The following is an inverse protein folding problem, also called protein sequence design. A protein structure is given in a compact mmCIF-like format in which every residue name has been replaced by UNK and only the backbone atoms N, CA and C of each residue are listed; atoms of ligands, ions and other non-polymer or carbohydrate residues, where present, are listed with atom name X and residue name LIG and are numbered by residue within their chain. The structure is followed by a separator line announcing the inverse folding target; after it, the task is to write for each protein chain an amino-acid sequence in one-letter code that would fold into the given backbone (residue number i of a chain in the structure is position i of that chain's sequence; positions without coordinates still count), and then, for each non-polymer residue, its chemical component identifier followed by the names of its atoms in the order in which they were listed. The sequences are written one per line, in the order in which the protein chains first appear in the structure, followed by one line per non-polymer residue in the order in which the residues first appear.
data_IF_668357406502
#
_entry.id   IF_668357406502
#
_cell.length_a   1.000
_cell.length_b   1.000
_cell.length_c   1.000
_cell.angle_alpha   90.00
_cell.angle_beta   90.00
_cell.angle_gamma   90.00
#
_symmetry.space_group_name_H-M   'P 1'
#
loop_
_entity.id
_entity.type
_entity.pdbx_description
1 polymer ?
#
# COMPACT_ATOMS: atom_id res chain seq x y z
N UNK A 1 -6.76 -38.58 -27.57
CA UNK A 1 -7.43 -38.90 -25.94
C UNK A 1 -8.74 -38.13 -26.38
N UNK A 2 -9.87 -38.42 -26.01
CA UNK A 2 -11.06 -37.73 -25.84
C UNK A 2 -10.80 -36.64 -24.54
N UNK A 3 -11.13 -35.61 -24.83
CA UNK A 3 -11.05 -34.28 -23.55
C UNK A 3 -11.84 -34.60 -22.77
N UNK A 4 -12.23 -35.44 -21.35
CA UNK A 4 -13.86 -35.86 -20.84
C UNK A 4 -14.03 -34.51 -20.33
N UNK A 5 -15.07 -33.63 -20.95
CA UNK A 5 -15.44 -32.66 -20.08
C UNK A 5 -15.73 -32.61 -19.24
N UNK A 6 -15.71 -32.10 -18.37
CA UNK A 6 -16.14 -31.90 -16.93
C UNK A 6 -17.10 -31.59 -16.53
N UNK A 7 -18.54 -31.69 -15.91
CA UNK A 7 -20.00 -30.68 -15.87
C UNK A 7 -19.22 -29.44 -14.87
N UNK A 8 -19.71 -28.27 -16.02
CA UNK A 8 -19.43 -27.23 -15.10
C UNK A 8 -19.85 -27.09 -13.60
N UNK A 9 -20.37 -27.71 -12.91
CA UNK A 9 -20.40 -27.61 -11.17
C UNK A 9 -19.32 -28.40 -10.97
N UNK A 10 -18.89 -29.51 -11.32
CA UNK A 10 -17.54 -29.90 -10.89
C UNK A 10 -16.22 -28.79 -11.23
N UNK A 11 -16.35 -28.48 -12.50
CA UNK A 11 -15.00 -27.35 -12.66
C UNK A 11 -15.39 -25.75 -11.90
N UNK A 12 -16.58 -25.20 -12.03
CA UNK A 12 -16.54 -24.50 -10.71
C UNK A 12 -16.31 -24.73 -9.32
N UNK A 13 -16.91 -26.15 -8.98
CA UNK A 13 -16.49 -26.41 -7.44
C UNK A 13 -15.11 -26.36 -7.21
N UNK A 14 -14.40 -27.06 -7.92
CA UNK A 14 -13.04 -27.43 -7.70
C UNK A 14 -12.41 -25.98 -8.31
N UNK A 15 -12.40 -25.22 -8.81
CA UNK A 15 -11.50 -23.51 -9.29
C UNK A 15 -12.13 -23.24 -7.50
N UNK A 16 -13.27 -22.44 -7.51
CA UNK A 16 -13.84 -22.00 -5.82
C UNK A 16 -13.18 -23.15 -4.96
N UNK A 17 -12.70 -24.10 -4.90
CA UNK A 17 -11.75 -24.35 -4.00
C UNK A 17 -10.24 -24.73 -3.47
N UNK A 18 -10.41 -24.62 -4.79
CA UNK A 18 -8.80 -24.16 -4.97
C UNK A 18 -8.43 -22.68 -4.82
N UNK A 19 -9.53 -21.56 -5.02
CA UNK A 19 -9.18 -20.02 -4.62
C UNK A 19 -9.19 -20.31 -3.72
N UNK A 20 -10.11 -21.02 -2.58
CA UNK A 20 -10.44 -20.86 -1.25
C UNK A 20 -8.87 -21.75 -0.21
N UNK A 21 -8.60 -22.47 -0.69
CA UNK A 21 -7.59 -22.78 0.13
C UNK A 21 -6.65 -22.06 -0.76
N UNK A 22 -6.16 -21.23 -1.86
CA UNK A 22 -5.42 -20.54 -2.02
C UNK A 22 -5.12 -19.17 -0.72
N UNK A 23 -6.41 -18.43 -0.93
CA UNK A 23 -6.49 -17.45 -0.11
C UNK A 23 -6.26 -18.01 1.34
N UNK A 24 -6.72 -18.97 1.87
CA UNK A 24 -6.55 -19.70 3.35
C UNK A 24 -4.60 -19.44 3.64
N UNK A 25 -4.26 -20.13 2.61
CA UNK A 25 -2.59 -20.12 2.64
C UNK A 25 -1.68 -19.14 2.68
N UNK A 26 -2.39 -17.90 2.15
CA UNK A 26 -1.84 -16.76 1.99
C UNK A 26 -1.91 -15.75 3.47
N UNK A 27 -3.48 -15.99 3.87
CA UNK A 27 -3.67 -15.88 5.38
C UNK A 27 -3.20 -16.62 6.13
N UNK A 28 -2.86 -17.69 6.40
CA UNK A 28 -1.78 -18.39 7.47
C UNK A 28 -0.46 -18.49 7.04
N UNK A 29 -0.22 -18.03 6.19
CA UNK A 29 1.18 -17.75 5.58
C UNK A 29 1.79 -16.34 6.11
N UNK A 30 0.81 -15.37 6.13
CA UNK A 30 1.15 -14.18 6.46
C UNK A 30 2.67 -13.57 6.56
N UNK A 31 2.55 -14.10 8.15
CA UNK A 31 4.57 -13.76 8.38
C UNK A 31 5.43 -13.82 8.15
N UNK A 32 5.23 -15.19 7.41
CA UNK A 32 6.31 -15.36 5.89
C UNK A 32 6.15 -14.86 4.37
N UNK A 33 5.38 -14.32 4.15
CA UNK A 33 4.82 -13.96 2.78
C UNK A 33 4.85 -12.42 3.07
N UNK A 34 4.55 -11.86 3.72
CA UNK A 34 4.51 -10.39 3.69
C UNK A 34 6.06 -9.49 3.92
N UNK A 35 6.78 -10.21 4.92
CA UNK A 35 8.69 -9.60 4.59
C UNK A 35 8.97 -10.51 3.12
N UNK A 36 8.52 -11.44 3.27
CA UNK A 36 9.58 -12.10 1.85
C UNK A 36 9.24 -11.14 0.40
N UNK A 37 7.53 -10.40 0.52
CA UNK A 37 7.03 -9.64 -0.78
C UNK A 37 7.80 -8.05 -0.62
N UNK A 38 8.02 -7.76 0.71
CA UNK A 38 8.44 -6.50 0.64
C UNK A 38 10.30 -6.46 0.57
N UNK A 39 10.69 -7.69 0.92
CA UNK A 39 12.34 -8.36 0.64
C UNK A 39 12.39 -8.33 -1.05
N UNK A 40 11.30 -8.39 -1.88
CA UNK A 40 11.27 -8.50 -2.92
C UNK A 40 11.29 -7.15 -4.08
N UNK A 41 10.47 -6.30 -3.22
CA UNK A 41 10.08 -5.02 -3.63
C UNK A 41 11.60 -4.18 -3.41
N UNK A 42 12.30 -4.41 -2.49
CA UNK A 42 13.19 -3.63 -1.70
C UNK A 42 14.27 -4.10 -2.79
N UNK A 43 14.55 -5.04 -2.69
CA UNK A 43 15.43 -5.96 -3.71
C UNK A 43 15.81 -5.44 -5.08
N UNK A 44 14.30 -5.71 -5.77
CA UNK A 44 14.26 -4.78 -6.83
C UNK A 44 14.55 -3.32 -6.81
N UNK A 45 14.44 -2.58 -6.37
CA UNK A 45 14.30 -1.64 -5.38
C UNK A 45 15.97 -0.37 -5.32
N UNK A 46 16.63 -1.54 -4.78
CA UNK A 46 17.94 -1.75 -4.30
C UNK A 46 18.93 -2.09 -5.51
N UNK A 47 18.60 -2.73 -6.33
CA UNK A 47 19.15 -3.61 -7.55
C UNK A 47 19.57 -2.50 -8.57
N UNK A 48 19.64 -1.42 -8.85
CA UNK A 48 20.67 -0.43 -9.45
C UNK A 48 21.66 -0.04 -8.73
N UNK A 49 21.56 0.25 -7.38
CA UNK A 49 22.98 0.59 -6.57
C UNK A 49 23.49 -0.45 -6.32
N UNK A 50 23.49 -1.39 -6.36
CA UNK A 50 24.10 -2.65 -5.99
C UNK A 50 24.66 -3.22 -7.34
N UNK A 51 24.16 -3.14 -8.32
CA UNK A 51 24.73 -3.48 -10.27
C UNK A 51 25.81 -1.86 -10.38
N UNK A 52 25.62 -1.02 -9.84
CA UNK A 52 26.69 -0.02 -9.93
C UNK A 52 27.91 0.02 -9.12
N UNK A 53 27.78 -0.87 -7.90
CA UNK A 53 28.76 -1.06 -6.89
C UNK A 53 29.54 -2.11 -7.90
N UNK A 54 28.94 -3.32 -8.67
CA UNK A 54 29.30 -4.37 -9.26
C UNK A 54 29.91 -3.81 -10.19
N UNK A 55 29.54 -2.59 -10.95
CA UNK A 55 30.26 -2.25 -12.20
C UNK A 55 31.66 -1.42 -11.61
N UNK A 56 31.23 -1.10 -10.68
CA UNK A 56 33.24 -0.89 -9.95
C UNK A 56 34.29 -1.77 -9.40
N UNK A 57 33.52 -2.83 -10.17
CA UNK A 57 34.10 -4.23 -9.84
C UNK A 57 34.25 -4.70 -8.42
N UNK A 58 33.56 -4.58 -7.25
CA UNK A 58 33.39 -4.72 -5.88
C UNK A 58 32.73 -6.37 -6.29
N UNK A 59 34.15 -6.94 -5.11
CA UNK A 59 33.17 -8.51 -5.38
C UNK A 59 31.78 -9.07 -4.95
N UNK A 60 30.73 -9.81 -5.21
CA UNK A 60 29.54 -9.98 -5.31
C UNK A 60 28.32 -9.66 -4.10
N UNK A 61 29.70 -10.26 -2.92
CA UNK A 61 29.69 -10.50 -1.15
C UNK A 61 29.33 -9.39 -0.87
N UNK A 62 30.44 -7.96 -0.92
CA UNK A 62 30.49 -6.76 -0.56
C UNK A 62 29.69 -5.85 -0.95
N UNK A 63 29.78 -5.90 -2.40
CA UNK A 63 28.17 -5.35 -3.14
C UNK A 63 27.11 -5.26 -2.53
N UNK A 64 26.42 -6.60 -2.42
CA UNK A 64 25.38 -6.74 -1.31
C UNK A 64 25.33 -6.07 0.00
N UNK A 65 26.57 -6.36 0.85
CA UNK A 65 26.66 -6.01 2.32
C UNK A 65 26.50 -4.59 2.25
N UNK A 66 27.31 -4.17 1.33
CA UNK A 66 27.43 -2.23 1.02
C UNK A 66 26.20 -1.99 0.74
N UNK A 67 25.37 -2.71 -0.18
CA UNK A 67 24.04 -1.92 -0.20
C UNK A 67 23.01 -2.39 1.13
N UNK A 68 23.17 -3.15 1.57
CA UNK A 68 22.09 -3.38 2.84
C UNK A 68 22.32 -2.69 3.96
N UNK A 69 23.72 -2.13 4.43
CA UNK A 69 24.26 -1.17 4.90
C UNK A 69 23.79 -0.07 4.28
N UNK A 70 23.89 0.58 3.51
CA UNK A 70 23.12 1.55 3.42
C UNK A 70 22.19 1.81 3.79
N UNK A 71 21.12 0.90 3.27
CA UNK A 71 19.71 0.78 3.51
C UNK A 71 20.23 0.93 4.92
N UNK A 72 20.40 0.07 5.80
CA UNK A 72 20.16 0.18 7.26
C UNK A 72 20.22 1.42 7.97
N UNK A 73 21.29 2.02 7.62
CA UNK A 73 21.63 3.25 7.50
C UNK A 73 21.04 4.44 7.76
N UNK A 74 20.40 4.33 6.61
CA UNK A 74 18.94 5.32 5.78
C UNK A 74 17.64 5.13 6.65
N UNK A 75 17.45 3.41 7.16
CA UNK A 75 16.42 3.24 7.86
C UNK A 75 16.61 3.65 9.39
N UNK A 76 17.56 3.56 9.98
CA UNK A 76 18.12 3.78 11.36
C UNK A 76 18.36 5.64 11.23
N UNK A 77 18.60 6.36 10.81
CA UNK A 77 18.84 7.81 10.19
C UNK A 77 17.41 8.40 10.38
N UNK A 78 16.32 7.79 9.50
CA UNK A 78 15.19 8.20 9.20
C UNK A 78 14.19 7.90 11.30
N UNK A 79 15.03 6.99 11.43
CA UNK A 79 13.90 6.45 12.54
C UNK A 79 14.73 6.92 14.32
N UNK A 80 16.02 7.63 13.84
CA UNK A 80 16.95 8.47 14.82
C UNK A 80 15.80 9.76 14.68
N UNK A 81 15.90 10.13 13.60
CA UNK A 81 15.17 11.68 13.57
C UNK A 81 13.80 11.82 14.02
N UNK A 82 12.82 10.68 13.58
CA UNK A 82 11.75 10.73 14.24
C UNK A 82 11.28 10.59 15.63
N UNK A 83 12.39 9.90 16.57
CA UNK A 83 12.26 9.60 17.42
C UNK A 83 12.96 10.54 18.64
N UNK A 84 13.64 11.71 17.64
CA UNK A 84 14.31 12.67 18.51
C UNK A 84 13.19 13.39 18.50
N UNK A 85 12.44 13.89 17.37
CA UNK A 85 11.12 14.53 17.71
C UNK A 85 10.08 14.00 18.64
N UNK A 86 9.78 12.73 18.51
CA UNK A 86 8.84 12.49 19.16
C UNK A 86 9.41 12.03 20.92
N UNK A 87 10.49 12.14 21.53
CA UNK A 87 10.56 12.89 22.93
C UNK A 87 10.11 14.08 23.00
N UNK A 88 10.55 15.22 22.37
CA UNK A 88 9.96 16.54 22.53
C UNK A 88 8.17 16.56 22.52
N UNK A 89 7.60 15.88 21.88
CA UNK A 89 6.33 15.29 21.34
C UNK A 89 5.85 14.78 23.03
N UNK A 90 6.49 14.22 23.93
CA UNK A 90 6.54 12.89 24.98
C UNK A 90 6.00 14.64 26.44
N UNK A 91 6.45 15.57 26.65
CA UNK A 91 6.07 16.79 27.63
C UNK A 91 4.99 17.22 27.07
N UNK A 92 4.15 17.28 25.64
CA UNK A 92 2.63 17.61 25.67
C UNK A 92 2.06 16.82 25.85
N UNK A 93 2.44 15.33 26.13
CA UNK A 93 1.02 14.32 26.14
C UNK A 93 0.60 13.80 27.47
N UNK A 94 0.81 14.82 28.41
CA UNK A 94 -0.21 15.06 29.84
C UNK A 94 -1.18 15.70 29.53
N UNK A 95 -0.88 17.08 28.75
CA UNK A 95 -1.48 18.44 28.38
C UNK A 95 -2.75 17.40 27.39
N UNK A 96 -2.39 16.63 26.41
CA UNK A 96 -2.92 16.23 25.88
C UNK A 96 -4.07 15.02 26.02
N UNK A 97 -3.60 14.52 27.17
CA UNK A 97 -4.88 13.56 28.28
C UNK A 97 -5.54 14.40 28.67
N UNK A 98 -5.34 15.37 29.41
CA UNK A 98 -6.01 16.33 29.87
C UNK A 98 -7.21 16.99 29.41
N UNK A 99 -7.18 17.61 27.80
CA UNK A 99 -7.26 18.47 26.96
C UNK A 99 -8.57 17.29 26.32
N UNK A 100 -8.23 15.84 25.67
CA UNK A 100 -8.69 14.94 25.48
C UNK A 100 -10.01 14.51 26.40
N UNK A 101 -9.64 14.21 27.66
CA UNK A 101 -10.76 13.72 28.97
C UNK A 101 -11.60 15.12 29.12
N UNK A 102 -11.30 16.74 28.70
CA UNK A 102 -12.26 17.81 28.94
C UNK A 102 -13.16 17.66 27.82
N UNK A 103 -12.63 17.57 26.51
CA UNK A 103 -13.65 17.40 25.15
C UNK A 103 -14.23 16.52 25.49
N UNK A 104 -13.75 15.26 25.96
CA UNK A 104 -14.88 13.92 26.30
C UNK A 104 -16.46 14.34 27.13
N UNK A 105 -16.00 14.94 28.13
CA UNK A 105 -16.81 15.27 29.04
C UNK A 105 -17.88 16.47 28.22
N UNK A 106 -17.23 17.31 27.58
CA UNK A 106 -18.03 18.43 26.77
C UNK A 106 -18.82 17.88 25.74
N UNK A 107 -18.29 16.53 25.13
CA UNK A 107 -19.24 15.99 23.98
C UNK A 107 -20.80 15.21 24.82
N UNK A 108 -19.91 14.80 25.80
CA UNK A 108 -21.13 13.69 27.06
C UNK A 108 -22.14 14.63 27.21
N UNK A 109 -22.17 15.70 27.71
CA UNK A 109 -22.55 16.87 28.38
C UNK A 109 -23.68 17.59 26.96
N UNK A 110 -23.08 17.79 26.08
CA UNK A 110 -23.91 18.08 24.92
C UNK A 110 -24.89 17.04 24.58
N UNK A 111 -24.30 15.32 24.50
CA UNK A 111 -25.13 14.62 23.89
C UNK A 111 -26.35 14.52 24.93
N UNK A 112 -25.84 14.64 26.41
CA UNK A 112 -27.05 14.47 27.20
C UNK A 112 -27.97 15.29 26.89
N UNK A 113 -27.64 16.76 27.01
CA UNK A 113 -28.70 17.96 27.03
C UNK A 113 -29.47 17.81 25.15
N UNK A 114 -28.42 17.01 24.47
CA UNK A 114 -29.27 17.66 22.85
C UNK A 114 -30.62 16.00 22.80
N UNK A 115 -29.37 14.59 23.10
CA UNK A 115 -30.69 13.43 22.88
C UNK A 115 -31.08 12.87 24.35
N UNK A 116 -31.28 14.27 25.40
CA UNK A 116 -31.94 13.02 26.48
C UNK A 116 -30.52 11.96 26.93
N UNK A 117 -29.62 11.57 26.49
CA UNK A 117 -28.93 9.94 26.81
C UNK A 117 -27.95 10.47 28.21
N UNK A 118 -28.32 9.84 28.96
CA UNK A 118 -27.40 9.90 30.36
C UNK A 118 -25.64 9.07 29.90
N UNK A 119 -25.23 10.06 31.07
CA UNK A 119 -23.72 9.97 30.99
C UNK A 119 -23.12 8.59 31.14
N UNK A 120 -24.25 7.94 32.41
CA UNK A 120 -24.33 5.88 32.70
C UNK A 120 -24.17 5.49 31.13
N UNK A 121 -25.20 6.00 30.73
CA UNK A 121 -25.37 4.94 29.56
C UNK A 121 -24.30 4.95 28.54
N UNK A 122 -23.66 6.50 28.16
CA UNK A 122 -22.93 6.80 27.24
C UNK A 122 -21.25 6.11 27.68
N UNK A 123 -21.15 6.02 29.01
CA UNK A 123 -20.22 5.10 29.40
C UNK A 123 -20.02 3.77 29.33
N UNK A 124 -21.48 3.13 29.38
CA UNK A 124 -21.78 1.73 28.58
C UNK A 124 -21.26 1.32 27.90
N UNK A 125 -21.69 2.34 26.66
CA UNK A 125 -21.75 2.33 24.92
C UNK A 125 -20.15 2.29 25.19
N UNK A 126 -19.34 3.12 25.56
CA UNK A 126 -18.03 3.38 25.69
C UNK A 126 -17.33 2.07 25.72
N UNK A 127 -17.35 1.78 27.46
CA UNK A 127 -17.07 0.77 27.95
C UNK A 127 -17.30 -0.71 27.06
N UNK A 128 -18.73 -0.90 26.30
CA UNK A 128 -18.54 -2.21 25.37
C UNK A 128 -17.54 -1.97 24.11
N UNK A 129 -17.45 -0.89 23.88
CA UNK A 129 -16.97 -0.38 22.41
C UNK A 129 -15.30 -0.76 22.77
N UNK A 130 -15.18 -0.43 23.74
CA UNK A 130 -13.59 -0.27 24.78
C UNK A 130 -13.10 -2.05 24.73
N UNK A 131 -14.19 -2.66 25.52
CA UNK A 131 -14.11 -3.71 25.76
C UNK A 131 -13.90 -5.00 24.27
N UNK A 132 -14.67 -4.58 23.49
CA UNK A 132 -14.87 -4.96 22.04
C UNK A 132 -13.37 -4.90 21.11
N UNK A 133 -12.67 -3.56 21.60
CA UNK A 133 -11.27 -2.95 20.94
C UNK A 133 -9.81 -3.80 22.35
N UNK A 134 -10.39 -4.19 23.05
CA UNK A 134 -9.08 -5.06 24.20
C UNK A 134 -8.37 -6.12 22.97
N UNK A 135 -9.04 -6.75 22.21
CA UNK A 135 -8.53 -7.95 21.57
C UNK A 135 -7.27 -7.13 20.60
N UNK A 136 -7.90 -5.73 20.27
CA UNK A 136 -6.41 -4.86 19.45
C UNK A 136 -5.34 -4.65 20.48
N UNK A 137 -5.39 -4.39 21.60
CA UNK A 137 -4.27 -3.96 22.04
C UNK A 137 -3.74 -5.19 22.98
N UNK A 138 -4.38 -6.40 22.80
CA UNK A 138 -3.45 -7.70 22.98
C UNK A 138 -2.49 -7.87 21.27
N UNK A 139 -3.45 -7.87 20.11
CA UNK A 139 -2.94 -8.12 19.01
C UNK A 139 -1.52 -6.93 18.86
N UNK A 140 -1.59 -5.61 19.60
CA UNK A 140 -0.32 -4.71 19.68
C UNK A 140 0.84 -5.51 20.14
N UNK A 141 0.78 -5.75 21.34
CA UNK A 141 1.92 -6.56 21.60
C UNK A 141 2.60 -7.73 21.06
N UNK A 142 1.42 -8.68 20.63
CA UNK A 142 1.87 -9.63 19.21
C UNK A 142 2.21 -8.85 18.10
N UNK A 143 1.66 -7.82 18.02
CA UNK A 143 2.75 -7.07 16.10
C UNK A 143 4.11 -6.61 17.07
N UNK A 144 4.69 -6.76 18.44
CA UNK A 144 5.80 -6.13 18.37
C UNK A 144 6.66 -7.10 18.25
N UNK A 145 6.39 -8.63 18.62
CA UNK A 145 7.31 -9.78 18.57
C UNK A 145 7.12 -10.11 16.57
N UNK A 146 6.35 -9.64 16.06
CA UNK A 146 6.44 -9.79 14.53
C UNK A 146 6.83 -8.38 13.41
N UNK A 147 6.92 -7.28 14.65
CA UNK A 147 7.85 -6.48 13.78
C UNK A 147 9.10 -6.37 13.96
N UNK A 148 9.93 -7.59 15.12
CA UNK A 148 11.44 -7.93 15.13
C UNK A 148 11.77 -9.22 14.21
N UNK A 149 10.29 -9.80 14.38
CA UNK A 149 10.60 -10.79 12.92
C UNK A 149 10.79 -10.07 11.66
N UNK A 150 10.31 -9.47 11.37
CA UNK A 150 10.01 -8.42 9.96
C UNK A 150 11.28 -7.89 9.56
N UNK A 151 11.80 -7.10 10.72
CA UNK A 151 12.89 -6.43 10.59
C UNK A 151 14.41 -7.46 10.66
N UNK A 152 14.22 -8.43 11.50
CA UNK A 152 15.50 -9.52 10.95
C UNK A 152 15.46 -10.18 9.95
N UNK A 153 14.09 -10.58 9.70
CA UNK A 153 14.08 -11.01 8.20
C UNK A 153 14.16 -10.33 6.94
N UNK A 154 13.79 -9.07 7.18
CA UNK A 154 13.46 -8.70 5.73
C UNK A 154 15.06 -8.07 5.17
N UNK A 155 16.10 -7.72 6.24
CA UNK A 155 17.42 -8.13 5.72
C UNK A 155 18.26 -9.04 4.88
N UNK A 156 17.96 -10.45 5.89
CA UNK A 156 18.53 -11.69 5.11
C UNK A 156 17.75 -12.25 3.74
N UNK A 157 16.22 -11.78 4.13
CA UNK A 157 15.71 -12.34 2.52
C UNK A 157 16.43 -10.98 1.31
N UNK A 158 16.58 -10.15 1.89
CA UNK A 158 17.09 -9.27 0.53
C UNK A 158 18.50 -9.41 0.35
N UNK A 159 18.99 -9.74 1.54
CA UNK A 159 20.73 -10.80 0.91
C UNK A 159 20.44 -11.84 0.05
N UNK A 160 19.78 -13.05 0.70
CA UNK A 160 19.31 -14.08 -0.28
C UNK A 160 18.85 -13.68 -1.89
N UNK A 161 18.22 -12.80 -1.97
CA UNK A 161 17.40 -12.60 -3.13
C UNK A 161 18.33 -12.08 -4.05
N UNK A 162 19.19 -11.02 -3.52
CA UNK A 162 20.47 -10.18 -4.41
C UNK A 162 21.39 -11.14 -4.65
N UNK A 163 21.66 -12.79 -3.40
CA UNK A 163 22.77 -13.51 -3.66
C UNK A 163 21.97 -14.23 -4.66
N UNK A 164 21.08 -15.14 -4.95
CA UNK A 164 20.96 -15.73 -5.39
C UNK A 164 19.78 -15.28 -7.11
N UNK A 165 20.05 -13.99 -7.25
CA UNK A 165 19.07 -13.34 -8.26
C UNK A 165 19.48 -14.30 -9.69
N UNK A 166 20.74 -14.62 -9.96
CA UNK A 166 21.32 -15.08 -10.99
C UNK A 166 20.58 -16.31 -10.92
N UNK A 167 20.23 -17.35 -9.90
CA UNK A 167 19.94 -19.00 -10.01
C UNK A 167 18.06 -18.24 -10.59
N UNK A 168 17.64 -17.79 -9.73
CA UNK A 168 16.10 -17.31 -9.64
C UNK A 168 16.30 -17.35 -11.41
N UNK A 169 16.80 -16.22 -11.99
CA UNK A 169 15.88 -15.45 -13.08
C UNK A 169 16.91 -17.10 -13.77
N UNK A 170 17.37 -17.82 -14.18
CA UNK A 170 17.98 -18.77 -14.42
C UNK A 170 17.06 -20.10 -14.38
N UNK A 171 16.37 -20.36 -13.46
CA UNK A 171 15.33 -20.91 -12.91
C UNK A 171 13.97 -20.28 -14.22
N UNK A 172 13.81 -19.82 -13.82
CA UNK A 172 12.73 -18.22 -14.56
C UNK A 172 12.38 -19.04 -15.71
N UNK A 173 13.49 -18.89 -16.66
CA UNK A 173 13.59 -18.93 -18.09
C UNK A 173 13.94 -20.30 -18.35
N UNK A 174 14.04 -21.43 -17.52
CA UNK A 174 14.49 -22.47 -17.70
C UNK A 174 13.30 -23.65 -17.81
N UNK A 175 12.06 -23.17 -16.67
CA UNK A 175 11.00 -23.52 -16.44
C UNK A 175 9.94 -23.64 -17.91
N UNK A 176 9.54 -22.53 -18.99
CA UNK A 176 9.06 -21.99 -19.86
C UNK A 176 10.26 -22.60 -20.70
N UNK A 177 9.20 -23.25 -21.95
CA UNK A 177 9.92 -23.50 -23.24
C UNK A 177 11.12 -22.45 -23.68
N UNK A 178 11.89 -22.95 -24.80
CA UNK A 178 12.38 -21.93 -25.68
C UNK A 178 11.43 -20.61 -26.31
N UNK A 179 10.36 -21.14 -27.03
CA UNK A 179 9.66 -20.29 -27.87
C UNK A 179 9.30 -19.30 -27.06
N UNK A 180 9.14 -19.40 -25.57
CA UNK A 180 8.23 -18.40 -24.72
C UNK A 180 9.60 -17.47 -24.06
N UNK A 181 10.89 -17.78 -24.05
CA UNK A 181 12.12 -17.10 -23.34
C UNK A 181 12.07 -15.49 -23.26
N UNK A 182 11.31 -15.10 -24.80
CA UNK A 182 11.08 -13.41 -24.78
C UNK A 182 10.21 -13.33 -23.96
N UNK A 183 9.12 -13.82 -24.17
CA UNK A 183 8.06 -13.17 -23.13
C UNK A 183 8.84 -13.11 -22.08
N UNK A 184 9.26 -14.50 -21.40
CA UNK A 184 9.51 -14.28 -19.89
C UNK A 184 10.67 -12.99 -19.48
N UNK A 185 11.86 -12.87 -20.36
CA UNK A 185 12.72 -11.60 -20.05
C UNK A 185 11.73 -10.32 -20.12
N UNK A 186 10.91 -10.33 -21.13
CA UNK A 186 9.78 -9.24 -21.12
C UNK A 186 9.13 -8.79 -19.33
N UNK A 187 8.07 -10.06 -19.15
CA UNK A 187 7.31 -9.90 -18.06
C UNK A 187 8.65 -9.19 -16.68
N UNK A 188 9.87 -10.22 -16.92
CA UNK A 188 10.80 -10.03 -15.85
C UNK A 188 11.43 -8.42 -15.88
N UNK A 189 11.51 -7.27 -17.12
CA UNK A 189 11.91 -6.45 -17.25
C UNK A 189 10.77 -5.37 -17.07
N UNK A 190 9.91 -5.91 -17.48
CA UNK A 190 8.53 -4.45 -17.12
C UNK A 190 8.05 -4.97 -15.89
N UNK A 191 8.12 -5.81 -15.37
CA UNK A 191 7.57 -5.99 -13.60
C UNK A 191 8.81 -5.46 -12.80
N UNK A 192 10.27 -5.40 -13.09
CA UNK A 192 11.28 -4.86 -12.57
C UNK A 192 11.13 -2.81 -12.81
N UNK A 193 10.47 -2.57 -13.89
CA UNK A 193 10.18 -1.34 -14.48
C UNK A 193 9.20 -0.99 -13.50
N UNK A 194 7.73 -1.63 -12.99
CA UNK A 194 6.98 -1.28 -12.99
C UNK A 194 6.91 -0.89 -11.69
N UNK A 195 7.69 -1.84 -10.92
CA UNK A 195 8.10 -1.78 -9.29
C UNK A 195 8.45 -0.65 -8.61
N UNK A 196 10.04 -0.76 -9.83
CA UNK A 196 10.98 0.66 -9.41
C UNK A 196 10.48 1.83 -9.66
N UNK A 197 9.46 2.22 -10.56
CA UNK A 197 9.08 3.56 -10.65
C UNK A 197 7.82 3.47 -9.77
N UNK A 198 7.58 2.66 -9.35
CA UNK A 198 6.35 2.53 -8.15
C UNK A 198 6.55 2.99 -6.96
N UNK A 199 7.71 1.97 -6.57
CA UNK A 199 8.04 2.49 -5.27
C UNK A 199 8.71 3.70 -5.23
N UNK A 200 9.72 4.05 -6.34
CA UNK A 200 10.18 5.81 -6.20
C UNK A 200 9.55 6.59 -6.53
N UNK A 201 8.19 6.11 -7.33
CA UNK A 201 7.09 7.20 -7.01
C UNK A 201 6.57 7.83 -5.73
N UNK A 202 6.47 6.71 -5.33
CA UNK A 202 5.50 6.57 -3.44
C UNK A 202 6.91 7.33 -2.65
N UNK A 203 8.10 7.69 -3.15
CA UNK A 203 8.98 7.86 -2.31
C UNK A 203 9.00 9.54 -2.67
N UNK A 204 8.59 9.55 -3.85
CA UNK A 204 9.12 11.10 -4.46
C UNK A 204 7.63 11.60 -3.94
N UNK A 205 6.66 11.46 -4.00
CA UNK A 205 5.22 11.84 -3.67
C UNK A 205 5.48 12.09 -1.50
N UNK A 206 5.57 11.24 -1.11
CA UNK A 206 5.55 11.41 0.50
C UNK A 206 6.72 12.43 0.69
N UNK A 207 7.79 12.46 -0.35
CA UNK A 207 8.62 13.67 0.19
C UNK A 207 7.93 14.68 -0.29
N UNK A 208 6.85 15.08 -1.45
CA UNK A 208 6.30 16.06 -1.76
C UNK A 208 5.80 16.96 -0.77
N UNK A 209 4.58 15.21 -0.26
CA UNK A 209 3.69 15.47 0.40
C UNK A 209 4.04 15.94 2.01
N UNK A 210 5.51 15.45 2.63
CA UNK A 210 5.99 15.65 3.59
C UNK A 210 6.56 17.38 3.78
N UNK A 211 6.74 17.98 2.55
CA UNK A 211 7.25 19.10 2.56
C UNK A 211 6.23 20.41 2.53
N UNK A 212 4.92 19.74 2.07
CA UNK A 212 3.87 21.10 1.78
C UNK A 212 2.93 20.72 3.37
N UNK A 213 2.85 19.48 4.07
CA UNK A 213 2.23 19.20 5.35
C UNK A 213 3.30 19.94 6.43
N UNK A 214 4.29 20.19 6.12
CA UNK A 214 5.70 20.74 7.21
C UNK A 214 5.39 22.08 7.22
N UNK A 215 5.07 22.44 5.58
CA UNK A 215 5.30 24.20 5.11
C UNK A 215 3.63 24.50 5.95
N UNK A 216 2.92 23.90 5.37
CA UNK A 216 1.21 24.14 5.82
C UNK A 216 1.19 24.22 7.57
N UNK A 217 1.97 23.55 8.31
CA UNK A 217 1.93 23.72 10.13
C UNK A 217 2.90 24.41 10.04
N UNK A 218 3.73 24.77 9.45
CA UNK A 218 4.83 25.95 10.02
C UNK A 218 3.88 27.37 9.96
N UNK A 219 2.66 27.27 8.60
CA UNK A 219 2.68 29.12 8.57
C UNK A 219 1.50 28.93 9.18
N UNK A 220 0.86 27.59 10.35
CA UNK A 220 -0.24 27.56 10.84
C UNK A 220 0.52 27.79 12.05
N UNK A 221 1.58 27.86 12.46
CA UNK A 221 2.19 27.73 13.76
C UNK A 221 2.05 27.10 14.85
N UNK A 222 1.94 25.68 13.97
CA UNK A 222 1.45 24.27 14.76
C UNK A 222 2.46 23.38 15.76
N UNK A 223 2.61 23.38 17.21
CA UNK A 223 3.67 22.64 17.81
C UNK A 223 3.91 21.98 16.79
N UNK A 224 5.48 21.17 16.90
CA UNK A 224 5.80 19.84 16.18
C UNK A 224 5.60 20.00 14.57
N UNK A 225 5.32 20.62 14.02
CA UNK A 225 4.92 20.68 12.47
C UNK A 225 5.93 19.71 11.93
N UNK A 226 7.08 20.44 12.31
CA UNK A 226 8.27 18.53 10.99
C UNK A 226 7.81 17.35 11.50
N UNK A 227 7.24 16.94 12.89
CA UNK A 227 7.01 15.74 12.99
C UNK A 227 5.85 14.95 12.39
N UNK A 228 5.04 16.48 12.88
CA UNK A 228 3.87 15.77 12.02
C UNK A 228 2.88 15.82 10.75
N UNK A 229 4.10 16.95 10.15
CA UNK A 229 3.94 16.73 8.72
C UNK A 229 4.82 15.45 8.13
N UNK A 230 5.61 15.04 8.05
CA UNK A 230 6.03 13.87 7.99
C UNK A 230 5.82 12.11 8.40
N UNK A 231 4.97 12.34 9.85
CA UNK A 231 4.48 11.47 9.53
C UNK A 231 3.29 11.45 9.05
N UNK A 232 2.56 12.24 8.58
CA UNK A 232 1.34 12.59 8.29
C UNK A 232 1.55 12.17 6.37
N UNK A 233 2.86 12.41 5.78
CA UNK A 233 3.35 12.13 4.69
C UNK A 233 3.51 10.57 4.18
N UNK A 234 4.18 9.82 5.46
CA UNK A 234 4.48 8.50 5.81
C UNK A 234 2.60 7.92 5.67
N UNK A 235 1.94 8.45 5.97
CA UNK A 235 0.58 7.60 6.78
C UNK A 235 -0.07 7.80 5.26
N UNK A 236 0.00 8.54 4.84
CA UNK A 236 -0.41 9.27 3.30
C UNK A 236 0.16 8.13 2.65
N UNK A 237 1.18 7.13 2.47
CA UNK A 237 1.98 6.54 1.60
C UNK A 237 0.69 5.01 1.81
N UNK A 238 -0.12 5.08 2.46
CA UNK A 238 -1.65 4.12 2.94
C UNK A 238 -2.50 4.53 1.82
N UNK A 239 -2.82 3.95 0.37
CA UNK A 239 -3.92 3.88 -0.33
C UNK A 239 -5.17 4.59 0.64
N UNK A 240 -6.10 5.77 0.05
CA UNK A 240 -7.77 5.71 0.86
C UNK A 240 -7.31 6.25 2.03
N UNK A 241 -6.44 5.74 3.25
CA UNK A 241 -6.59 5.75 4.62
C UNK A 241 -6.16 6.56 4.96
N UNK A 242 -5.18 6.84 4.38
CA UNK A 242 -3.39 7.33 5.16
C UNK A 242 -3.79 8.92 4.81
N UNK A 243 -4.48 9.86 4.13
CA UNK A 243 -4.64 10.66 4.35
C UNK A 243 -5.70 11.54 5.33
N UNK A 244 -6.61 10.96 5.53
CA UNK A 244 -7.60 11.04 6.65
C UNK A 244 -7.07 10.67 7.67
N UNK A 245 -6.10 9.66 8.16
CA UNK A 245 -5.50 9.43 9.64
C UNK A 245 -4.83 10.75 9.83
N UNK A 246 -4.02 11.07 8.70
CA UNK A 246 -2.77 12.26 8.37
C UNK A 246 -3.33 13.41 9.34
N UNK A 247 -4.27 13.79 8.80
CA UNK A 247 -5.11 15.46 9.40
C UNK A 247 -5.27 15.16 10.69
N UNK A 248 -5.03 13.76 11.46
CA UNK A 248 -6.25 13.70 13.12
C UNK A 248 -4.74 14.15 14.18
N UNK A 249 -3.91 13.90 13.73
CA UNK A 249 -2.64 14.42 14.82
C UNK A 249 -2.52 15.80 14.41
N UNK A 250 -2.08 16.91 13.80
CA UNK A 250 -2.30 18.09 13.47
C UNK A 250 -3.50 18.64 14.56
N UNK A 251 -4.34 18.22 14.37
CA UNK A 251 -5.92 18.70 14.90
C UNK A 251 -5.85 18.58 16.41
N UNK A 252 -5.61 17.19 16.41
CA UNK A 252 -5.12 16.76 18.33
C UNK A 252 -4.54 17.45 18.67
N UNK A 253 -3.25 18.17 18.60
CA UNK A 253 -2.17 19.10 18.68
C UNK A 253 -2.73 20.39 18.79
N UNK A 254 -3.42 20.95 17.82
CA UNK A 254 -3.53 22.32 17.94
C UNK A 254 -4.80 22.94 18.86
N UNK A 255 -5.42 21.55 19.00
CA UNK A 255 -6.78 21.87 20.39
C UNK A 255 -6.33 22.22 21.21
N UNK A 256 -5.17 21.07 21.75
CA UNK A 256 -4.21 21.08 23.23
C UNK A 256 -3.78 22.31 23.43
N UNK A 257 -3.17 22.87 21.92
CA UNK A 257 -1.90 23.95 22.23
C UNK A 257 -2.44 25.67 21.52
N UNK A 258 -3.31 25.76 20.90
CA UNK A 258 -3.80 27.17 20.19
C UNK A 258 -5.30 27.27 21.45
N UNK A 259 -5.39 28.38 21.19
CA UNK A 259 -6.90 28.78 21.47
C UNK A 259 -7.65 29.04 20.29
N UNK A 260 -9.13 29.21 20.61
CA UNK A 260 -10.17 29.17 19.27
C UNK A 260 -10.21 27.99 18.69
N UNK A 261 -10.81 28.04 17.61
CA UNK A 261 -10.81 26.79 16.50
C UNK A 261 -10.22 27.33 14.94
N UNK A 262 -9.57 29.11 15.05
CA UNK A 262 -8.91 28.98 13.56
C UNK A 262 -7.46 28.59 13.11
N UNK A 263 -7.17 27.62 13.74
CA UNK A 263 -5.70 26.88 13.55
C UNK A 263 -6.16 25.21 13.20
N UNK A 264 -7.70 25.16 14.04
CA UNK A 264 -7.95 23.75 13.55
C UNK A 264 -8.75 24.04 12.21
N UNK A 265 -9.64 25.05 12.04
CA UNK A 265 -9.43 24.83 10.39
C UNK A 265 -8.90 25.19 9.67
N UNK A 266 -7.86 26.12 9.91
CA UNK A 266 -6.73 26.70 8.62
C UNK A 266 -6.06 25.01 8.27
N UNK A 267 -6.06 24.29 9.52
CA UNK A 267 -5.32 22.96 9.04
C UNK A 267 -6.32 21.76 8.25
N UNK A 268 -7.13 21.78 8.22
CA UNK A 268 -8.42 21.12 7.80
C UNK A 268 -8.47 22.11 6.23
N UNK A 269 -8.52 22.99 5.87
CA UNK A 269 -8.45 23.70 4.75
C UNK A 269 -7.00 23.13 4.08
N UNK A 270 -5.89 23.59 4.80
CA UNK A 270 -4.85 23.32 4.37
C UNK A 270 -4.49 21.63 3.93
N UNK A 271 -4.86 21.05 4.56
CA UNK A 271 -4.59 19.52 4.38
C UNK A 271 -5.44 19.04 3.19
N UNK A 272 -7.19 19.54 3.48
CA UNK A 272 -7.95 19.49 2.24
C UNK A 272 -7.47 20.03 0.33
N UNK A 273 -6.60 20.68 0.72
CA UNK A 273 -6.00 21.34 -0.74
C UNK A 273 -4.55 20.70 -0.92
N UNK A 274 -3.81 20.12 0.12
CA UNK A 274 -2.81 19.26 -0.02
C UNK A 274 -3.31 17.87 -0.74
N UNK A 275 -4.38 17.18 -0.04
CA UNK A 275 -5.05 15.94 -0.44
C UNK A 275 -5.57 16.18 -2.00
N UNK A 276 -6.02 17.56 -2.27
CA UNK A 276 -6.77 17.80 -3.49
C UNK A 276 -5.25 17.70 -4.21
N UNK A 277 -4.25 18.13 -4.35
CA UNK A 277 -2.99 18.36 -5.30
C UNK A 277 -3.00 17.15 -5.31
N UNK A 278 -2.46 16.12 -4.05
CA UNK A 278 -2.33 14.63 -4.19
C UNK A 278 -2.99 13.83 -5.06
N UNK A 279 -4.12 13.94 -4.80
CA UNK A 279 -5.22 13.21 -5.78
C UNK A 279 -4.81 13.35 -6.67
N UNK A 280 -5.28 14.12 -7.55
CA UNK A 280 -5.59 14.78 -8.99
C UNK A 280 -4.26 15.22 -9.16
N UNK A 281 -3.02 15.54 -8.99
CA UNK A 281 -2.10 15.74 -9.69
C UNK A 281 -0.81 14.75 -9.57
N UNK A 282 -0.61 14.73 -7.71
CA UNK A 282 1.03 14.35 -7.87
C UNK A 282 1.16 12.34 -8.16
N UNK A 283 -0.57 11.94 -7.31
CA UNK A 283 -0.55 10.46 -7.40
C UNK A 283 -0.52 10.05 -8.95
N UNK A 284 -1.84 10.69 -9.65
CA UNK A 284 -1.86 10.34 -11.16
C UNK A 284 -0.49 10.93 -12.12
N UNK A 285 0.24 11.81 -11.80
CA UNK A 285 1.84 12.10 -12.57
C UNK A 285 2.90 11.07 -12.29
N UNK A 286 3.00 11.07 -10.78
CA UNK A 286 4.53 10.30 -10.14
C UNK A 286 4.00 8.87 -9.95
N UNK A 287 2.99 8.60 -9.37
CA UNK A 287 2.76 6.90 -9.16
C UNK A 287 1.80 6.02 -10.20
N UNK A 288 0.92 7.03 -10.49
CA UNK A 288 0.12 6.10 -11.19
C UNK A 288 0.12 5.81 -12.67
N UNK A 289 0.28 6.50 -13.17
CA UNK A 289 1.45 6.52 -14.93
C UNK A 289 2.45 5.46 -15.42
N UNK A 290 3.05 4.77 -14.10
CA UNK A 290 3.74 3.48 -14.37
C UNK A 290 3.15 2.18 -14.04
N UNK A 291 1.81 2.53 -13.70
CA UNK A 291 1.05 1.28 -13.10
C UNK A 291 -0.21 0.54 -14.06
N UNK A 292 -0.48 1.65 -14.99
CA UNK A 292 -1.69 1.30 -15.79
C UNK A 292 -3.03 0.53 -15.10
N UNK A 293 -3.18 0.36 -13.80
CA UNK A 293 -4.47 0.06 -13.29
C UNK A 293 -5.72 0.82 -13.15
N UNK A 294 -7.19 0.59 -13.54
CA UNK A 294 -8.13 1.06 -13.09
C UNK A 294 -8.68 1.16 -12.38
N UNK A 295 -9.14 2.09 -11.13
CA UNK A 295 -9.41 2.83 -10.39
C UNK A 295 -10.30 2.22 -9.34
N UNK A 296 -11.17 1.34 -10.21
CA UNK A 296 -12.25 -0.09 -9.55
C UNK A 296 -11.18 -1.04 -9.12
N UNK A 297 -10.46 -1.74 -9.45
CA UNK A 297 -9.65 -2.90 -9.39
C UNK A 297 -8.26 -1.86 -8.41
N UNK A 298 -8.18 -0.71 -8.25
CA UNK A 298 -7.23 -0.61 -7.07
C UNK A 298 -7.94 -0.70 -5.87
N UNK A 299 -9.23 -0.04 -6.04
CA UNK A 299 -10.37 -0.13 -4.61
C UNK A 299 -10.44 -1.71 -4.42
N UNK A 300 -10.60 -2.42 -5.10
CA UNK A 300 -11.00 -3.69 -4.65
C UNK A 300 -10.06 -4.48 -4.51
N UNK A 301 -8.71 -4.45 -4.91
CA UNK A 301 -7.25 -5.07 -4.43
C UNK A 301 -7.27 -4.43 -3.52
N UNK A 302 -6.77 -2.89 -2.86
CA UNK A 302 -6.59 -2.61 -1.60
C UNK A 302 -7.36 -3.17 -0.42
N UNK A 303 -8.54 -3.22 -1.01
CA UNK A 303 -9.39 -3.72 0.18
C UNK A 303 -9.33 -5.37 0.84
N UNK A 304 -9.24 -6.18 -0.66
CA UNK A 304 -8.97 -7.48 -0.16
C UNK A 304 -7.37 -7.63 -0.05
N UNK A 305 -6.80 -7.43 0.12
CA UNK A 305 -5.17 -7.90 -0.10
C UNK A 305 -5.36 -6.70 1.49
N UNK A 306 -5.83 -5.57 1.91
CA UNK A 306 -5.34 -5.22 3.42
C UNK A 306 -6.32 -6.08 4.19
N UNK A 307 -7.61 -6.63 3.74
CA UNK A 307 -8.32 -7.60 4.77
C UNK A 307 -7.52 -8.91 4.74
N UNK A 308 -6.25 -9.32 4.68
CA UNK A 308 -5.90 -10.47 4.32
C UNK A 308 -4.48 -9.93 5.24
N UNK A 309 -4.07 -9.02 4.97
CA UNK A 309 -2.32 -8.67 5.75
C UNK A 309 -2.07 -7.52 6.15
N UNK A 310 -3.71 -6.59 6.17
CA UNK A 310 -3.65 -5.69 7.34
C UNK A 310 -2.80 -4.11 6.50
N UNK A 311 -2.56 -3.37 7.36
CA UNK A 311 -1.31 -1.95 6.54
C UNK A 311 -0.44 -2.88 5.42
N UNK A 312 0.23 -3.52 5.61
CA UNK A 312 1.05 -4.09 4.64
C UNK A 312 0.46 -4.53 3.51
N UNK A 313 -0.67 -5.43 3.66
CA UNK A 313 -1.60 -5.51 2.57
C UNK A 313 -2.09 -4.59 1.53
N UNK A 314 -2.61 -3.64 1.92
CA UNK A 314 -2.98 -1.98 1.27
C UNK A 314 -1.69 -1.28 0.81
N UNK A 315 -0.19 -1.56 1.14
CA UNK A 315 0.53 -0.81 0.67
C UNK A 315 1.28 -1.93 -0.45
N UNK A 316 1.16 -3.47 -0.54
CA UNK A 316 1.81 -4.02 -1.27
C UNK A 316 0.27 -4.93 -2.13
N UNK A 317 -0.43 -4.25 -2.22
CA UNK A 317 -2.17 -4.50 -3.11
C UNK A 317 -1.46 -4.25 -4.36
N UNK A 318 -1.06 -2.50 -4.87
CA UNK A 318 -0.69 -2.03 -5.77
C UNK A 318 0.28 -2.82 -6.75
N UNK A 319 1.42 -3.12 -6.36
CA UNK A 319 2.53 -3.86 -6.65
C UNK A 319 2.40 -4.96 -7.23
N UNK A 320 1.38 -5.67 -6.36
CA UNK A 320 1.28 -7.11 -6.31
C UNK A 320 0.23 -6.76 -7.96
N UNK A 321 -1.00 -6.83 -7.99
CA UNK A 321 -1.87 -6.38 -9.01
C UNK A 321 -1.16 -5.74 -10.60
N UNK A 322 -0.57 -5.05 -9.84
CA UNK A 322 0.84 -4.69 -11.36
C UNK A 322 1.37 -5.91 -11.64
N UNK A 323 2.08 -6.58 -11.24
CA UNK A 323 3.08 -7.79 -11.64
C UNK A 323 1.33 -8.86 -12.45
N UNK A 324 0.77 -8.98 -11.81
CA UNK A 324 -0.43 -9.85 -12.23
C UNK A 324 -0.54 -9.50 -13.57
N UNK A 325 -1.27 -8.11 -13.45
CA UNK A 325 -1.42 -6.98 -14.62
C UNK A 325 -0.86 -7.51 -15.81
N UNK A 326 0.89 -7.90 -15.72
CA UNK A 326 1.71 -7.76 -16.86
C UNK A 326 1.82 -8.88 -17.00
N UNK A 327 2.03 -10.12 -16.49
CA UNK A 327 1.78 -11.64 -16.76
C UNK A 327 0.61 -11.95 -17.58
N UNK A 328 -0.69 -11.38 -17.55
CA UNK A 328 -1.71 -11.54 -17.36
C UNK A 328 -1.87 -10.64 -19.34
N UNK A 329 -1.64 -9.79 -19.26
CA UNK A 329 -1.21 -9.26 -20.35
C UNK A 329 -0.46 -9.71 -21.70
N UNK A 330 0.95 -11.49 -21.11
CA UNK A 330 1.59 -11.39 -22.01
C UNK A 330 0.95 -12.75 -22.39
N UNK A 331 0.11 -13.66 -21.61
CA UNK A 331 -0.53 -14.48 -21.86
C UNK A 331 -1.57 -14.96 -22.60
N UNK A 332 -1.98 -15.17 -23.73
CA UNK A 332 -3.43 -15.36 -24.90
C UNK A 332 -4.19 -15.68 -23.77
N UNK A 333 -4.23 -16.79 -23.02
CA UNK A 333 -5.92 -17.48 -22.48
C UNK A 333 -5.91 -16.14 -20.94
N UNK A 334 -5.24 -15.37 -20.89
CA UNK A 334 -5.27 -14.67 -19.97
C UNK A 334 -5.28 -12.99 -20.47
N UNK A 335 -5.11 -12.76 -21.32
CA UNK A 335 -5.62 -10.94 -21.88
C UNK A 335 -6.47 -10.85 -21.79
N UNK A 336 -7.79 -11.39 -21.53
CA UNK A 336 -8.90 -10.76 -21.09
C UNK A 336 -9.16 -10.24 -19.37
N UNK A 337 -8.16 -11.06 -18.81
CA UNK A 337 -7.86 -10.18 -17.54
C UNK A 337 -7.17 -9.33 -17.46
N UNK A 338 -5.80 -9.06 -18.01
CA UNK A 338 -5.17 -7.98 -18.18
C UNK A 338 -5.96 -6.90 -18.48
N UNK A 339 -7.01 -7.05 -19.56
CA UNK A 339 -7.27 -5.71 -19.88
C UNK A 339 -8.51 -5.38 -19.24
N UNK A 340 -9.15 -5.89 -17.69
CA UNK A 340 -9.88 -6.28 -17.31
C UNK A 340 -9.38 -5.20 -15.99
N UNK A 341 -7.70 -5.51 -15.69
CA UNK A 341 -7.06 -4.98 -14.59
C UNK A 341 -6.71 -3.31 -15.19
N UNK A 342 -6.66 -3.21 -16.07
CA UNK A 342 -5.64 -1.97 -17.17
C UNK A 342 -7.26 -0.49 -16.81
N UNK A 343 -6.53 0.40 -17.42
CA UNK A 343 -7.10 1.61 -17.07
C UNK A 343 -7.62 2.00 -18.86
N UNK A 344 -7.59 1.26 -19.69
CA UNK A 344 -7.94 1.50 -21.24
C UNK A 344 -9.55 1.45 -21.03
N UNK A 345 -10.08 2.42 -21.07
CA UNK A 345 -12.15 2.49 -21.45
C UNK A 345 -11.99 2.22 -22.71
N UNK A 346 -12.89 1.26 -22.91
CA UNK A 346 -13.61 0.92 -24.20
C UNK A 346 -14.49 1.67 -24.74
N UNK A 347 -14.08 2.77 -25.87
CA UNK A 347 -15.23 3.58 -26.40
C UNK A 347 -16.63 3.12 -26.95
N UNK A 348 -16.41 1.09 -27.14
CA UNK A 348 -17.34 0.89 -27.70
C UNK A 348 -17.73 -0.54 -27.02
N UNK A 349 -18.94 -1.23 -27.01
CA UNK A 349 -19.08 -1.94 -26.07
C UNK A 349 -19.26 -3.59 -26.91
N UNK A 350 -18.25 -4.70 -26.62
CA UNK A 350 -18.30 -5.59 -27.93
C UNK A 350 -19.22 -6.51 -28.25
N UNK A 351 -20.15 -6.20 -27.22
CA UNK A 351 -21.74 -7.42 -27.91
C UNK A 351 -22.29 -6.10 -29.29
N UNK A 352 -21.94 -4.58 -28.98
CA UNK A 352 -22.54 -3.94 -29.72
C UNK A 352 -21.75 -4.97 -31.58
N UNK A 353 -20.26 -4.80 -31.30
CA UNK A 353 -19.05 -4.85 -32.30
C UNK A 353 -19.59 -6.55 -33.04
N UNK A 354 -20.10 -7.01 -31.79
CA UNK A 354 -20.34 -9.35 -32.46
C UNK A 354 -21.68 -8.62 -33.13
N UNK A 355 -22.50 -7.94 -32.73
CA UNK A 355 -24.13 -7.63 -33.56
C UNK A 355 -23.71 -7.11 -35.01
N UNK A 356 -22.62 -6.24 -35.31
CA UNK A 356 -22.97 -5.41 -36.41
C UNK A 356 -21.58 -6.30 -37.10
N UNK A 357 -21.14 -7.02 -36.83
CA UNK A 357 -20.19 -8.15 -37.20
C UNK A 357 -21.17 -9.60 -37.80
N UNK A 358 -22.15 -9.80 -37.31
CA UNK A 358 -22.91 -10.96 -37.77
C UNK A 358 -23.77 -10.64 -38.71
N UNK A 359 -24.21 -9.07 -38.46
CA UNK A 359 -25.38 -8.60 -39.60
C UNK A 359 -24.85 -8.18 -40.79
N UNK A 360 -23.22 -7.61 -40.73
CA UNK A 360 -22.85 -7.77 -42.13
C UNK A 360 -22.29 -9.09 -42.88
N UNK A 361 -22.46 -10.40 -41.98
CA UNK A 361 -21.86 -11.66 -42.69
C UNK A 361 -23.63 -12.06 -43.17
N UNK A 362 -24.27 -11.63 -43.07
CA UNK A 362 -25.85 -12.19 -43.55
C UNK A 362 -26.46 -11.34 -44.52
N UNK A 363 -25.61 -9.94 -44.63
CA UNK A 363 -25.72 -9.40 -46.09
C UNK A 363 -24.63 -9.86 -46.88
N UNK A 364 -23.26 -10.44 -46.85
CA UNK A 364 -22.74 -10.91 -47.96
C UNK A 364 -22.79 -12.38 -48.21
N UNK A 365 -23.91 -12.94 -47.26
CA UNK A 365 -24.21 -13.96 -48.08
C UNK A 365 -25.61 -14.27 -49.06
N UNK A 366 -25.94 -12.97 -49.10
CA UNK A 366 -27.86 -12.32 -49.79
C UNK A 366 -27.09 -11.62 -50.70
N UNK A 367 -25.78 -11.60 -51.28
CA UNK A 367 -25.62 -10.77 -52.88
C UNK A 367 -24.40 -12.19 -53.20
#
# INVERSE_FOLDING_TARGET
MLIKQYPFYLKATTILFGISLLVMMLYMLADLLVPLAFAMLLAILLNPFYSKLRNFKIPKLLAIVLTLTTLIIFITAVLYFLSSQMIQFGDTFPALKAKGAQIIIEIETWIQHTFGVSIQKQMLMLNDAANNSKGLVGQTIGSLFGLFSVLFLLPVYIFLLLLYKELILNFLYEIFSEENTNNVAEILNQTKVAIQSYVVGLLIEALIVAVLNCGALFILDVKYALLLGIIGAILNMVPYIGGIIAILLPLLIATVTKEGYSTQLGIIIAYSIIQFIDNNILVPRIVSSKVQINAMVSIIVVLLVGSLWGVSGTFLSIPMVAVLKIIFDRIEDLKPWGKLLGDEIPTQHMGQIWKRRRRNKHIVQQL
#
